data_IF_645599316543
#
_entry.id   IF_645599316543
#
_cell.length_a   1.000
_cell.length_b   1.000
_cell.length_c   1.000
_cell.angle_alpha   90.00
_cell.angle_beta   90.00
_cell.angle_gamma   90.00
#
_symmetry.space_group_name_H-M   'P 1'
#
loop_
_entity.id
_entity.type
_entity.pdbx_description
1 polymer ?
#
# COMPACT_ATOMS: atom_id res chain seq x y z
N UNK A 1 2.29 12.92 -7.24
CA UNK A 1 0.83 13.45 -6.79
C UNK A 1 0.33 12.02 -5.97
N UNK A 2 0.39 12.32 -4.98
CA UNK A 2 0.10 11.26 -3.77
C UNK A 2 -1.15 10.32 -4.32
N UNK A 3 -1.01 8.91 -3.46
CA UNK A 3 -1.38 8.13 -4.57
C UNK A 3 -3.33 8.12 -4.35
N UNK A 4 -3.50 8.10 -3.03
CA UNK A 4 -4.77 8.51 -2.96
C UNK A 4 -5.58 9.55 -4.03
N UNK A 5 -4.74 10.64 -4.44
CA UNK A 5 -5.13 11.91 -5.33
C UNK A 5 -5.46 11.12 -6.64
N UNK A 6 -4.37 10.36 -7.24
CA UNK A 6 -4.66 9.76 -8.62
C UNK A 6 -5.97 8.90 -8.39
N UNK A 7 -5.90 8.03 -7.25
CA UNK A 7 -6.95 7.14 -6.99
C UNK A 7 -8.62 7.78 -7.15
N UNK A 8 -9.11 8.95 -6.46
CA UNK A 8 -10.05 9.86 -6.09
C UNK A 8 -10.24 10.51 -7.36
N UNK A 9 -9.31 10.81 -8.14
CA UNK A 9 -9.09 11.17 -9.09
C UNK A 9 -9.38 10.31 -10.32
N UNK A 10 -9.18 9.53 -11.12
CA UNK A 10 -9.57 7.96 -11.87
C UNK A 10 -10.75 7.44 -11.16
N UNK A 11 -11.47 7.89 -9.54
CA UNK A 11 -12.58 7.29 -9.37
C UNK A 11 -13.86 8.57 -10.12
N UNK A 12 -13.40 10.06 -10.02
CA UNK A 12 -13.97 10.69 -10.41
C UNK A 12 -14.15 10.93 -12.19
N UNK A 13 -13.08 10.17 -12.61
CA UNK A 13 -13.13 10.30 -14.46
C UNK A 13 -13.91 9.09 -14.67
N UNK A 14 -13.59 8.05 -14.20
CA UNK A 14 -14.35 6.90 -14.82
C UNK A 14 -16.12 6.81 -13.79
N UNK A 15 -16.13 6.83 -12.96
CA UNK A 15 -17.41 6.60 -12.18
C UNK A 15 -18.47 7.81 -12.26
N UNK A 16 -17.84 8.90 -12.04
CA UNK A 16 -18.77 10.22 -11.95
C UNK A 16 -18.97 11.00 -13.19
N UNK A 17 -17.92 10.87 -14.24
CA UNK A 17 -17.75 11.41 -15.70
C UNK A 17 -18.91 10.93 -16.41
N UNK A 18 -18.65 9.17 -16.23
CA UNK A 18 -19.44 8.40 -17.17
C UNK A 18 -21.00 8.76 -16.96
N UNK A 19 -21.24 8.49 -15.60
CA UNK A 19 -22.65 8.93 -15.42
C UNK A 19 -23.13 9.64 -15.19
N UNK A 20 -22.49 11.25 -15.41
CA UNK A 20 -23.24 12.35 -15.98
C UNK A 20 -23.02 12.50 -18.06
N UNK A 21 -22.52 11.71 -18.60
CA UNK A 21 -22.75 11.93 -20.01
C UNK A 21 -23.78 10.76 -20.04
N UNK A 22 -24.13 9.82 -19.32
CA UNK A 22 -25.33 8.78 -19.63
C UNK A 22 -26.38 9.57 -19.16
N UNK A 23 -26.33 10.60 -18.26
CA UNK A 23 -27.85 10.94 -17.61
C UNK A 23 -27.94 12.18 -18.68
N UNK A 24 -26.90 12.89 -19.29
CA UNK A 24 -26.85 14.18 -20.54
C UNK A 24 -27.50 13.38 -21.58
N UNK A 25 -27.07 12.10 -22.43
CA UNK A 25 -27.65 12.01 -23.59
C UNK A 25 -28.96 10.85 -23.22
N UNK A 26 -29.33 10.71 -22.23
CA UNK A 26 -31.05 10.30 -21.97
C UNK A 26 -31.74 11.36 -21.92
N UNK A 27 -31.21 12.80 -21.28
CA UNK A 27 -32.21 13.37 -21.08
C UNK A 27 -32.41 14.24 -22.94
N UNK A 28 -30.87 14.38 -23.37
CA UNK A 28 -30.92 14.52 -25.05
C UNK A 28 -32.11 13.61 -25.70
N UNK A 29 -32.48 12.39 -25.59
CA UNK A 29 -33.10 11.49 -26.23
C UNK A 29 -34.45 11.94 -26.01
N UNK A 30 -34.73 12.08 -24.67
CA UNK A 30 -36.00 11.88 -24.18
C UNK A 30 -36.46 13.17 -24.52
N UNK A 31 -35.79 14.03 -24.74
CA UNK A 31 -35.99 15.59 -25.54
C UNK A 31 -36.25 15.44 -26.64
N UNK A 32 -35.57 15.11 -27.29
CA UNK A 32 -35.98 14.86 -28.79
C UNK A 32 -37.11 13.93 -29.16
N UNK A 33 -37.37 12.82 -28.28
CA UNK A 33 -38.36 12.40 -28.59
C UNK A 33 -39.95 12.98 -28.25
N UNK A 34 -39.83 13.70 -27.55
CA UNK A 34 -41.42 14.30 -27.29
C UNK A 34 -41.52 15.41 -27.69
N UNK A 35 -43.19 14.76 -28.13
CA UNK A 35 -43.47 15.55 -29.44
C UNK A 35 -44.21 16.74 -29.24
N UNK A 36 -44.22 17.60 -29.72
CA UNK A 36 -44.70 19.37 -29.50
C UNK A 36 -46.19 19.30 -29.03
N UNK A 37 -46.09 19.66 -27.98
CA UNK A 37 -47.47 19.57 -27.57
C UNK A 37 -47.83 20.89 -27.86
N UNK A 38 -49.11 20.87 -29.09
CA UNK A 38 -49.49 22.48 -29.50
C UNK A 38 -50.54 22.98 -28.74
N UNK A 39 -51.12 22.55 -27.78
CA UNK A 39 -52.23 23.07 -26.95
C UNK A 39 -51.06 23.38 -25.72
N UNK A 40 -49.96 23.32 -25.80
CA UNK A 40 -49.34 24.21 -24.30
C UNK A 40 -48.74 25.77 -25.45
N UNK A 41 -48.34 25.75 -26.58
CA UNK A 41 -47.54 26.61 -27.39
C UNK A 41 -46.10 26.14 -27.58
N UNK A 42 -45.87 24.28 -27.59
CA UNK A 42 -44.86 23.93 -27.79
C UNK A 42 -43.91 24.81 -26.84
N UNK A 43 -44.20 24.58 -25.21
CA UNK A 43 -44.01 25.30 -23.85
C UNK A 43 -42.73 24.22 -23.42
N UNK A 44 -43.16 22.46 -23.66
CA UNK A 44 -42.46 21.34 -23.25
C UNK A 44 -40.76 21.22 -24.22
N UNK A 45 -41.38 21.84 -25.34
CA UNK A 45 -39.88 21.89 -25.83
C UNK A 45 -38.87 22.74 -25.39
N UNK A 46 -39.37 24.08 -25.07
CA UNK A 46 -38.60 25.27 -24.57
C UNK A 46 -38.28 24.62 -22.94
N UNK A 47 -38.98 24.03 -22.05
CA UNK A 47 -38.62 23.67 -20.57
C UNK A 47 -37.67 22.26 -20.55
N UNK A 48 -37.75 21.68 -22.26
CA UNK A 48 -36.63 20.27 -22.76
C UNK A 48 -35.20 21.20 -22.73
N UNK A 49 -35.18 22.25 -23.45
CA UNK A 49 -33.59 22.97 -23.89
C UNK A 49 -33.13 23.54 -22.30
N UNK A 50 -34.25 24.39 -21.39
CA UNK A 50 -33.63 24.60 -20.41
C UNK A 50 -33.15 23.36 -19.47
N UNK A 51 -34.08 22.43 -19.22
CA UNK A 51 -33.30 21.29 -18.63
C UNK A 51 -32.07 20.73 -18.82
N UNK A 52 -32.20 20.35 -20.62
CA UNK A 52 -30.43 20.26 -21.21
C UNK A 52 -29.49 21.51 -20.72
N UNK A 53 -29.86 22.49 -20.99
CA UNK A 53 -28.73 23.65 -20.25
C UNK A 53 -28.64 23.17 -19.20
N UNK A 54 -29.50 23.65 -17.94
CA UNK A 54 -28.83 22.86 -16.76
C UNK A 54 -28.34 21.34 -16.65
N UNK A 55 -28.59 20.48 -17.08
CA UNK A 55 -27.77 19.31 -17.15
C UNK A 55 -26.27 19.44 -17.35
N UNK A 56 -25.94 20.26 -18.50
CA UNK A 56 -24.84 21.00 -18.90
C UNK A 56 -24.50 21.71 -18.43
N UNK A 57 -24.69 22.73 -17.45
CA UNK A 57 -24.13 23.19 -16.38
C UNK A 57 -23.64 22.80 -15.24
N UNK A 58 -24.26 21.41 -14.76
CA UNK A 58 -24.43 20.56 -13.97
C UNK A 58 -23.27 19.95 -13.76
N UNK A 59 -22.75 19.55 -15.06
CA UNK A 59 -21.86 18.27 -16.03
C UNK A 59 -20.64 19.29 -15.45
N UNK A 60 -20.35 20.77 -16.01
CA UNK A 60 -19.13 21.60 -15.76
C UNK A 60 -19.19 21.82 -14.48
N UNK A 61 -20.00 22.37 -13.66
CA UNK A 61 -19.95 22.50 -12.30
C UNK A 61 -19.25 21.63 -11.44
N UNK A 62 -20.30 19.87 -11.66
CA UNK A 62 -19.79 18.97 -10.68
C UNK A 62 -18.34 17.97 -11.18
N UNK A 63 -18.20 18.30 -12.36
CA UNK A 63 -17.08 17.26 -13.05
C UNK A 63 -15.70 18.55 -13.46
N UNK A 64 -16.41 19.12 -14.05
CA UNK A 64 -15.07 20.58 -14.21
C UNK A 64 -14.27 21.33 -12.88
N UNK A 65 -15.30 21.71 -12.16
CA UNK A 65 -14.79 22.66 -11.19
C UNK A 65 -14.25 21.34 -9.78
N UNK A 66 -15.31 20.61 -9.83
CA UNK A 66 -14.87 19.15 -8.83
C UNK A 66 -13.83 18.39 -8.53
N UNK A 67 -13.30 18.40 -10.20
CA UNK A 67 -11.95 17.57 -9.98
C UNK A 67 -10.98 18.72 -9.79
N UNK A 68 -11.17 19.70 -10.28
CA UNK A 68 -9.61 20.89 -9.89
C UNK A 68 -9.87 21.04 -8.83
N UNK A 69 -10.76 21.22 -7.97
CA UNK A 69 -11.14 21.76 -6.50
C UNK A 69 -10.46 20.60 -5.81
N UNK A 70 -11.14 19.64 -6.22
CA UNK A 70 -10.42 17.88 -5.56
C UNK A 70 -9.16 17.49 -5.54
N UNK A 71 -8.79 18.24 -6.83
CA UNK A 71 -7.24 17.64 -7.33
C UNK A 71 -6.18 18.81 -6.47
N UNK A 72 -6.85 19.69 -6.22
CA UNK A 72 -5.48 21.00 -5.64
C UNK A 72 -5.89 20.79 -4.28
N UNK A 73 -6.97 20.66 -3.96
CA UNK A 73 -6.46 20.07 -2.21
C UNK A 73 -6.54 18.68 -2.04
N UNK A 74 -6.54 17.88 -2.68
CA UNK A 74 -5.54 16.91 -2.20
C UNK A 74 -4.37 16.73 -2.66
N UNK A 75 -3.68 17.57 -3.54
CA UNK A 75 -2.18 17.83 -3.96
C UNK A 75 -1.61 18.06 -2.03
N UNK A 76 -2.22 19.67 -2.33
CA UNK A 76 -2.25 20.68 -1.31
C UNK A 76 -2.14 19.85 0.26
N UNK A 77 -3.42 19.30 0.61
CA UNK A 77 -3.01 18.27 2.09
C UNK A 77 -2.22 17.19 2.04
N UNK A 78 -2.09 16.17 0.58
CA UNK A 78 -1.27 15.15 0.82
C UNK A 78 0.12 15.45 0.60
N UNK A 79 0.62 16.60 0.59
CA UNK A 79 2.28 17.53 0.48
C UNK A 79 2.06 17.89 2.05
N UNK A 80 1.82 18.66 2.77
CA UNK A 80 1.95 18.90 3.81
C UNK A 80 1.64 17.84 4.38
N UNK A 81 0.75 17.06 4.44
CA UNK A 81 1.17 15.68 5.25
C UNK A 81 2.13 14.84 5.39
N UNK A 82 2.69 14.61 3.67
CA UNK A 82 4.41 14.32 3.54
C UNK A 82 5.54 14.66 4.22
N UNK A 83 4.85 16.43 4.32
CA UNK A 83 6.15 17.22 4.98
C UNK A 83 5.85 16.93 6.26
N UNK A 84 4.85 16.62 6.75
CA UNK A 84 5.25 16.78 8.61
C UNK A 84 5.56 15.25 8.71
N UNK A 85 5.00 13.99 7.69
CA UNK A 85 5.20 12.60 8.21
C UNK A 85 7.20 12.53 7.74
N UNK A 86 7.57 13.61 6.73
CA UNK A 86 9.03 13.34 7.22
C UNK A 86 9.89 13.83 7.80
N UNK A 87 9.51 15.39 8.38
CA UNK A 87 9.89 15.97 9.62
C UNK A 87 9.71 15.08 10.78
N UNK A 88 8.46 14.10 11.01
CA UNK A 88 8.32 13.00 12.24
C UNK A 88 9.63 11.94 11.55
N UNK A 89 9.30 11.05 10.72
CA UNK A 89 10.57 10.36 10.52
C UNK A 89 12.00 10.59 10.67
N UNK A 90 12.28 12.14 10.45
CA UNK A 90 13.54 12.32 10.80
C UNK A 90 13.95 12.38 12.21
N UNK A 91 12.91 12.98 13.28
CA UNK A 91 12.72 12.62 15.09
C UNK A 91 13.01 11.14 14.96
N UNK A 92 12.16 10.45 14.14
CA UNK A 92 12.60 8.56 14.64
C UNK A 92 13.54 8.48 13.94
N UNK A 93 14.65 8.92 13.10
CA UNK A 93 15.59 8.30 13.01
C UNK A 93 17.02 8.85 14.05
N UNK A 94 16.53 9.36 14.74
CA UNK A 94 17.34 9.63 15.95
C UNK A 94 17.81 8.04 16.66
N UNK A 95 18.83 8.03 16.50
CA UNK A 95 19.70 6.53 17.26
C UNK A 95 19.06 6.58 18.23
N UNK A 96 18.81 5.41 18.97
CA UNK A 96 18.22 5.16 20.72
C UNK A 96 16.84 5.26 20.47
N UNK A 97 16.78 7.43 20.91
CA UNK A 97 15.51 7.44 21.03
C UNK A 97 14.63 7.32 19.94
N UNK A 98 14.85 7.28 18.69
CA UNK A 98 13.68 7.25 17.56
C UNK A 98 13.80 5.61 17.67
N UNK A 99 14.48 4.82 18.04
CA UNK A 99 14.22 3.79 17.89
C UNK A 99 12.76 2.76 18.94
N UNK A 100 13.19 3.43 20.09
CA UNK A 100 11.78 3.05 21.02
C UNK A 100 10.91 4.00 20.57
N UNK A 101 10.96 5.22 20.63
CA UNK A 101 9.87 5.69 20.17
C UNK A 101 9.03 4.96 18.99
N UNK A 102 9.61 4.37 17.51
CA UNK A 102 9.21 3.97 16.70
C UNK A 102 8.60 2.44 17.72
N UNK A 103 9.00 1.62 18.05
CA UNK A 103 8.96 0.59 18.70
C UNK A 103 7.29 0.50 18.97
N UNK A 104 7.20 1.71 20.35
CA UNK A 104 6.05 2.07 20.54
C UNK A 104 5.18 2.32 20.00
N UNK A 105 4.95 3.39 18.94
CA UNK A 105 4.34 3.89 18.08
C UNK A 105 3.48 2.94 17.42
N UNK A 106 4.82 2.21 17.21
CA UNK A 106 4.03 0.88 16.00
C UNK A 106 2.93 -0.26 16.55
N UNK A 107 3.66 -0.54 17.84
CA UNK A 107 2.88 -1.57 18.65
C UNK A 107 1.35 -0.72 18.65
N UNK A 108 1.42 0.39 19.50
CA UNK A 108 0.07 0.75 19.71
C UNK A 108 -0.89 0.88 18.42
N UNK A 109 0.25 1.14 17.06
CA UNK A 109 -0.89 1.58 16.10
C UNK A 109 -0.91 0.08 15.68
N UNK A 110 -0.15 -0.67 15.55
CA UNK A 110 -1.46 -1.66 15.57
C UNK A 110 -2.27 -2.50 16.24
N UNK A 111 -1.98 -2.07 17.57
CA UNK A 111 -2.91 -3.12 18.45
C UNK A 111 -4.43 -1.84 18.45
N UNK A 112 -4.30 -1.01 17.95
CA UNK A 112 -5.29 0.10 17.27
C UNK A 112 -6.45 -0.26 15.98
N UNK A 113 -5.32 -0.51 15.01
CA UNK A 113 -5.71 -1.47 13.51
C UNK A 113 -6.43 -2.46 13.85
N UNK A 114 -5.64 -3.44 14.74
CA UNK A 114 -5.96 -4.90 14.76
C UNK A 114 -7.34 -4.75 15.43
N UNK A 115 -7.75 -3.77 16.84
CA UNK A 115 -9.36 -3.50 16.96
C UNK A 115 -10.08 -3.26 15.90
N UNK A 116 -9.92 -2.07 15.25
CA UNK A 116 -10.19 -1.63 14.40
C UNK A 116 -10.72 -2.78 13.33
N UNK A 117 -9.46 -3.98 12.52
CA UNK A 117 -9.88 -4.99 11.78
C UNK A 117 -10.60 -6.27 12.40
N UNK A 118 -10.94 -6.07 13.55
CA UNK A 118 -11.98 -7.13 14.24
C UNK A 118 -13.02 -7.55 13.01
N UNK A 119 -13.56 -6.57 12.95
CA UNK A 119 -15.00 -6.90 12.03
C UNK A 119 -14.39 -7.43 10.82
N UNK A 120 -13.42 -7.30 9.77
CA UNK A 120 -12.88 -7.75 8.96
C UNK A 120 -12.62 -9.16 8.73
N UNK A 121 -11.74 -9.03 9.93
CA UNK A 121 -11.13 -10.51 10.63
C UNK A 121 -12.56 -11.56 10.32
N UNK A 122 -13.10 -11.28 11.10
CA UNK A 122 -14.56 -11.77 11.60
C UNK A 122 -15.38 -12.43 10.45
N UNK A 123 -15.56 -11.34 9.56
CA UNK A 123 -15.82 -11.50 8.19
C UNK A 123 -15.14 -12.42 7.46
N UNK A 124 -13.78 -12.09 6.90
CA UNK A 124 -13.19 -13.15 6.88
C UNK A 124 -13.09 -14.64 6.79
N UNK A 125 -12.78 -14.32 7.95
CA UNK A 125 -13.39 -15.89 8.91
C UNK A 125 -14.71 -16.44 8.05
N UNK A 126 -15.49 -15.87 8.30
CA UNK A 126 -16.79 -16.43 7.97
C UNK A 126 -16.97 -16.38 6.06
N UNK A 127 -16.16 -16.18 5.41
CA UNK A 127 -15.68 -16.28 3.62
C UNK A 127 -16.01 -14.71 2.98
N UNK A 128 -16.82 -13.99 3.72
CA UNK A 128 -17.20 -12.75 3.27
C UNK A 128 -15.25 -12.07 3.14
N UNK A 129 -15.18 -12.13 1.70
CA UNK A 129 -13.30 -11.11 1.70
C UNK A 129 -13.69 -10.69 0.34
N UNK A 130 -13.99 -9.62 0.41
CA UNK A 130 -14.31 -8.29 -0.69
C UNK A 130 -12.83 -8.22 -1.07
N UNK A 131 -12.09 -7.75 -2.31
CA UNK A 131 -11.30 -7.69 -2.53
C UNK A 131 -10.65 -6.30 -2.02
N UNK A 132 -9.29 -6.18 -1.60
CA UNK A 132 -8.43 -5.82 -0.77
C UNK A 132 -7.12 -4.99 -1.48
N UNK A 133 -6.60 -3.79 -1.35
CA UNK A 133 -5.44 -3.02 -1.97
C UNK A 133 -4.56 -3.10 -0.75
N UNK A 134 -3.38 -3.99 -0.98
CA UNK A 134 -1.86 -3.75 -0.70
C UNK A 134 -1.06 -3.34 -1.00
N UNK A 135 0.44 -2.57 -0.45
CA UNK A 135 1.04 -1.78 -1.33
C UNK A 135 2.65 -2.21 -0.85
N UNK A 136 3.78 -2.29 -1.61
CA UNK A 136 4.73 -2.69 -1.24
C UNK A 136 5.76 -1.98 -2.07
N UNK A 137 6.94 -1.85 -1.97
CA UNK A 137 8.19 -1.33 -2.72
C UNK A 137 9.30 -1.71 -2.37
N UNK A 138 10.05 -1.46 -3.08
CA UNK A 138 11.61 -2.23 -2.80
C UNK A 138 12.67 -1.11 -2.40
N UNK A 139 13.50 -1.54 -1.78
CA UNK A 139 14.59 -0.24 -1.52
C UNK A 139 15.82 -1.21 -1.30
N UNK A 140 16.73 -0.49 -2.51
CA UNK A 140 18.04 -1.57 -2.92
C UNK A 140 19.12 -0.51 -2.48
N UNK A 141 19.68 -0.66 -0.81
CA UNK A 141 21.36 -0.47 -0.51
C UNK A 141 21.96 0.27 -1.48
N UNK A 142 23.22 0.66 -0.94
CA UNK A 142 24.21 1.14 -2.01
C UNK A 142 25.28 1.11 -0.90
N UNK A 143 26.68 0.50 -1.62
CA UNK A 143 28.01 0.80 -1.29
C UNK A 143 28.64 1.78 -2.56
N UNK A 144 29.34 2.50 -1.97
CA UNK A 144 30.55 3.05 -2.55
C UNK A 144 29.33 4.06 -3.86
N UNK A 145 28.07 4.22 -4.10
CA UNK A 145 27.36 4.69 -4.94
C UNK A 145 26.74 3.00 -5.84
N UNK A 146 27.32 2.37 -5.82
CA UNK A 146 26.85 0.76 -6.08
C UNK A 146 26.04 0.04 -5.60
N UNK A 147 24.91 -0.14 -6.07
CA UNK A 147 23.31 -1.02 -5.77
C UNK A 147 24.08 -2.65 -5.17
N UNK A 148 23.70 -2.80 -4.24
CA UNK A 148 23.85 -4.40 -3.80
C UNK A 148 23.10 -5.23 -4.34
N UNK A 149 22.52 -5.32 -5.25
CA UNK A 149 21.53 -5.94 -6.39
C UNK A 149 20.77 -5.07 -7.42
N UNK A 150 20.12 -5.78 -8.34
CA UNK A 150 19.35 -4.77 -9.13
C UNK A 150 17.75 -5.11 -9.66
N UNK A 151 17.24 -4.55 -9.22
CA UNK A 151 15.62 -4.79 -9.52
C UNK A 151 15.11 -6.07 -9.79
N UNK A 152 15.88 -6.08 -11.02
CA UNK A 152 15.77 -7.42 -11.87
C UNK A 152 16.14 -8.93 -11.32
N UNK A 153 17.14 -9.31 -10.43
CA UNK A 153 17.50 -10.11 -9.57
C UNK A 153 15.78 -10.36 -8.42
N UNK A 154 15.44 -9.57 -8.11
CA UNK A 154 14.47 -9.32 -7.17
C UNK A 154 13.30 -9.93 -7.92
N UNK A 155 12.68 -9.67 -9.65
CA UNK A 155 11.97 -9.65 -9.97
C UNK A 155 11.29 -10.99 -9.86
N UNK A 156 11.47 -12.08 -9.91
CA UNK A 156 10.61 -13.34 -9.22
C UNK A 156 9.90 -13.46 -8.17
N UNK A 157 10.92 -12.63 -7.11
CA UNK A 157 10.01 -12.67 -5.57
C UNK A 157 9.08 -11.82 -5.68
N UNK A 158 8.90 -10.52 -6.03
CA UNK A 158 8.13 -9.09 -6.90
C UNK A 158 6.63 -10.17 -7.46
N UNK A 159 6.95 -10.99 -8.34
CA UNK A 159 5.65 -11.42 -9.24
C UNK A 159 4.89 -12.64 -8.46
N UNK A 160 5.90 -13.69 -7.62
CA UNK A 160 5.64 -14.35 -6.67
C UNK A 160 4.53 -13.49 -5.76
N UNK A 161 4.60 -12.26 -4.93
CA UNK A 161 4.45 -11.87 -4.05
C UNK A 161 3.08 -11.44 -4.61
N UNK A 162 3.00 -10.80 -5.92
CA UNK A 162 1.81 -10.32 -6.34
C UNK A 162 0.63 -11.56 -6.81
N UNK A 163 1.75 -12.64 -7.51
CA UNK A 163 0.19 -13.65 -7.54
C UNK A 163 -0.12 -14.02 -6.39
N UNK A 164 0.77 -14.85 -5.47
CA UNK A 164 0.24 -15.47 -3.68
C UNK A 164 -0.73 -14.40 -3.05
N UNK A 165 -0.48 -13.08 -3.06
CA UNK A 165 -1.44 -12.15 -2.24
C UNK A 165 -2.78 -11.75 -3.20
N UNK A 166 -2.49 -11.84 -4.60
CA UNK A 166 -3.96 -12.12 -5.48
C UNK A 166 -4.89 -13.45 -5.14
N UNK A 167 -4.14 -14.72 -5.42
CA UNK A 167 -4.98 -15.96 -5.40
C UNK A 167 -4.82 -16.31 -4.06
N UNK A 168 -4.77 -16.43 -3.09
CA UNK A 168 -4.26 -17.24 -1.69
C UNK A 168 -5.47 -15.68 -0.63
N UNK A 169 -5.70 -14.56 -1.24
CA UNK A 169 -5.86 -13.46 -0.73
C UNK A 169 -6.90 -12.87 -0.66
N UNK A 170 -7.03 -12.56 -1.57
CA UNK A 170 -8.07 -11.96 -2.51
C UNK A 170 -7.47 -10.31 -2.38
N UNK A 171 -6.15 -10.03 -2.36
CA UNK A 171 -5.80 -8.88 -2.14
C UNK A 171 -5.13 -8.38 -3.82
N UNK A 172 -5.48 -7.63 -4.10
CA UNK A 172 -4.47 -6.83 -5.23
C UNK A 172 -2.79 -6.20 -4.38
N UNK A 173 -1.84 -6.70 -4.73
CA UNK A 173 -0.79 -6.16 -4.60
C UNK A 173 -0.26 -5.30 -5.24
N UNK A 174 -0.34 -3.69 -4.84
CA UNK A 174 0.50 -3.07 -5.76
C UNK A 174 1.77 -3.03 -5.46
N UNK A 175 2.97 -2.94 -6.55
CA UNK A 175 4.20 -2.37 -6.27
C UNK A 175 4.30 -1.23 -6.91
N UNK A 176 5.08 -0.51 -6.19
CA UNK A 176 5.46 0.83 -6.20
C UNK A 176 6.46 1.23 -7.03
N UNK A 177 7.45 0.52 -7.24
CA UNK A 177 8.95 0.64 -7.66
C UNK A 177 9.94 0.08 -7.16
N UNK A 178 11.40 0.19 -7.39
CA UNK A 178 12.50 -0.04 -6.82
C UNK A 178 13.05 1.67 -6.63
N UNK A 179 14.01 1.88 -5.64
CA UNK A 179 14.58 2.79 -5.49
C UNK A 179 16.50 2.14 -5.14
N UNK A 180 16.80 2.70 -5.36
CA UNK A 180 18.76 2.89 -5.35
C UNK A 180 18.80 3.67 -4.14
N UNK A 181 18.97 3.63 -2.43
CA UNK A 181 19.26 4.06 -1.88
C UNK A 181 20.64 4.84 -2.55
N UNK A 182 19.90 6.52 -2.05
CA UNK A 182 21.34 7.70 -2.37
C UNK A 182 21.60 8.01 -1.01
N UNK A 183 21.76 7.14 0.24
CA UNK A 183 22.61 7.16 1.51
C UNK A 183 23.29 5.40 1.52
N UNK A 184 24.49 5.50 1.54
CA UNK A 184 25.30 3.96 1.59
C UNK A 184 24.72 3.25 2.87
N UNK A 185 25.32 1.95 2.57
CA UNK A 185 24.86 1.26 4.02
C UNK A 185 25.66 1.24 4.75
N UNK A 186 25.37 1.18 6.48
CA UNK A 186 26.07 1.18 7.17
C UNK A 186 27.05 0.12 7.36
N UNK A 187 27.45 -0.53 6.84
CA UNK A 187 28.38 -1.67 6.92
C UNK A 187 28.18 -2.38 5.55
N UNK A 188 29.23 -2.34 5.01
CA UNK A 188 29.57 -4.03 3.63
C UNK A 188 30.26 -4.84 4.08
N UNK A 189 29.72 -5.89 4.63
CA UNK A 189 28.08 -6.86 3.96
C UNK A 189 27.46 -6.12 4.91
N UNK A 190 26.10 -5.50 4.40
CA UNK A 190 25.15 -5.12 5.38
C UNK A 190 24.24 -6.76 5.61
N UNK A 191 24.88 -7.02 6.87
CA UNK A 191 24.28 -8.10 7.80
C UNK A 191 23.34 -7.92 8.79
N UNK A 192 22.07 -8.37 8.66
CA UNK A 192 20.96 -8.13 9.61
C UNK A 192 20.70 -9.19 10.65
N UNK A 193 20.48 -9.00 12.05
CA UNK A 193 20.02 -10.39 12.27
C UNK A 193 18.81 -10.52 12.38
N UNK A 194 18.07 -11.09 12.12
CA UNK A 194 16.58 -11.82 12.47
C UNK A 194 16.49 -12.52 13.76
N UNK A 195 16.94 -11.91 14.73
CA UNK A 195 16.35 -12.70 16.05
C UNK A 195 16.39 -11.06 16.74
N UNK A 196 16.63 -11.53 18.21
CA UNK A 196 16.47 -10.43 19.60
C UNK A 196 17.78 -9.36 19.09
N UNK A 197 18.54 -9.90 18.32
CA UNK A 197 19.77 -9.06 18.54
C UNK A 197 19.57 -7.75 17.39
N UNK A 198 18.85 -8.38 15.99
CA UNK A 198 18.53 -7.33 15.14
C UNK A 198 17.33 -6.35 15.67
N UNK A 199 16.45 -6.70 16.13
CA UNK A 199 15.42 -6.07 17.02
C UNK A 199 16.19 -5.22 17.86
N UNK A 200 16.75 -5.28 18.52
CA UNK A 200 17.76 -4.36 19.48
C UNK A 200 18.66 -3.26 18.63
N UNK A 201 19.08 -4.42 17.17
CA UNK A 201 20.13 -3.12 16.47
C UNK A 201 19.47 -1.97 15.80
N UNK A 202 18.01 -1.99 15.50
CA UNK A 202 16.95 -1.44 14.94
C UNK A 202 16.67 -0.13 15.38
N UNK A 203 17.11 -0.26 16.77
CA UNK A 203 16.96 0.57 17.53
C UNK A 203 18.43 1.71 17.41
N UNK A 204 19.21 1.07 16.93
CA UNK A 204 20.30 1.95 16.89
C UNK A 204 20.79 2.39 15.04
N UNK A 205 21.97 2.52 14.80
CA UNK A 205 22.07 2.91 13.14
C UNK A 205 21.23 2.06 12.39
N UNK A 206 21.44 1.09 12.34
CA UNK A 206 20.78 0.22 11.70
C UNK A 206 18.79 0.48 10.86
N UNK A 207 18.43 0.82 11.56
CA UNK A 207 16.86 1.47 12.03
C UNK A 207 17.02 2.89 12.13
N UNK A 208 17.94 2.98 12.08
CA UNK A 208 18.70 5.08 11.56
C UNK A 208 17.99 4.90 9.86
N UNK A 209 19.27 3.88 9.28
CA UNK A 209 19.23 3.70 8.14
C UNK A 209 17.79 3.88 7.09
N UNK A 210 17.69 2.53 7.79
CA UNK A 210 16.09 2.17 7.49
C UNK A 210 15.15 3.47 6.84
N UNK A 211 14.65 4.10 8.21
CA UNK A 211 13.75 5.24 8.27
C UNK A 211 14.19 6.27 7.15
N UNK A 212 15.53 6.44 6.84
CA UNK A 212 16.60 7.69 6.42
C UNK A 212 15.79 7.28 5.04
N UNK A 213 16.13 5.88 4.56
CA UNK A 213 16.53 5.80 3.02
C UNK A 213 14.88 6.16 2.85
N UNK A 214 13.87 5.29 3.54
CA UNK A 214 12.67 5.08 3.13
C UNK A 214 12.30 6.41 3.25
N UNK A 215 12.48 7.78 3.77
CA UNK A 215 11.94 8.74 4.09
C UNK A 215 12.60 9.40 2.64
N UNK A 216 13.87 9.49 2.31
CA UNK A 216 14.25 10.09 0.67
C UNK A 216 13.73 9.02 -0.67
N UNK A 217 13.66 7.79 -0.77
CA UNK A 217 12.74 7.03 -1.70
C UNK A 217 12.06 7.25 -1.89
N UNK A 218 10.87 6.87 -0.41
CA UNK A 218 9.23 6.97 -0.65
C UNK A 218 8.80 7.82 0.28
N UNK A 219 9.40 9.24 -0.47
CA UNK A 219 8.58 10.43 -0.18
C UNK A 219 6.81 10.80 0.00
N UNK A 220 6.05 10.12 -1.02
CA UNK A 220 5.39 10.45 -1.53
C UNK A 220 4.27 9.27 -0.28
N UNK A 221 3.27 9.66 -0.04
CA UNK A 221 2.06 9.10 0.98
C UNK A 221 2.74 8.52 2.17
N UNK A 222 3.74 9.25 2.43
CA UNK A 222 4.68 9.02 4.10
C UNK A 222 3.81 8.98 5.15
N UNK A 223 2.60 9.92 5.38
CA UNK A 223 1.87 10.04 6.38
C UNK A 223 0.89 8.76 6.42
N UNK A 224 0.77 7.66 5.47
CA UNK A 224 0.37 6.41 6.02
C UNK A 224 0.84 5.65 6.51
N UNK A 225 2.49 5.42 6.41
CA UNK A 225 3.61 4.94 7.12
C UNK A 225 2.88 5.83 8.45
N UNK A 226 2.88 6.33 9.08
CA UNK A 226 3.25 7.21 10.13
C UNK A 226 1.76 6.90 11.05
N UNK A 227 0.78 6.53 9.94
CA UNK A 227 -0.39 6.33 10.66
C UNK A 227 -0.82 5.33 11.04
N UNK A 228 -0.02 4.52 10.00
CA UNK A 228 -0.45 2.97 9.65
C UNK A 228 -1.44 2.20 8.46
N UNK A 229 -2.13 3.05 8.12
CA UNK A 229 -3.51 3.11 7.55
C UNK A 229 -3.18 3.60 6.18
N UNK A 230 -3.24 1.97 5.37
CA UNK A 230 -2.54 1.28 4.15
C UNK A 230 -1.06 1.93 3.91
N UNK A 231 -0.05 2.00 5.14
CA UNK A 231 0.88 1.90 5.31
C UNK A 231 1.54 0.69 4.27
N UNK A 232 2.49 1.15 3.60
CA UNK A 232 3.33 0.89 2.75
C UNK A 232 4.47 -0.56 3.49
N UNK A 233 4.59 -1.60 2.44
CA UNK A 233 5.18 -2.39 3.14
C UNK A 233 6.71 -2.24 2.05
N UNK A 234 7.57 -1.83 3.23
CA UNK A 234 9.47 -1.80 2.34
C UNK A 234 9.96 -2.83 2.66
N UNK A 235 10.10 -3.88 0.66
CA UNK A 235 11.38 -4.63 1.03
C UNK A 235 12.67 -4.07 0.87
N UNK A 236 13.76 -4.63 2.00
CA UNK A 236 15.06 -4.19 2.01
C UNK A 236 15.81 -5.57 1.20
N UNK A 237 16.71 -4.98 0.43
CA UNK A 237 17.73 -5.48 -0.16
C UNK A 237 18.83 -5.74 1.04
N UNK A 238 19.62 -7.28 1.34
CA UNK A 238 20.12 -7.26 2.51
C UNK A 238 21.65 -8.16 1.73
N UNK A 239 22.26 -7.93 2.33
CA UNK A 239 23.84 -9.30 1.88
C UNK A 239 23.41 -10.74 2.12
N UNK A 240 23.38 -10.69 3.99
CA UNK A 240 23.15 -11.59 4.69
C UNK A 240 22.04 -11.59 5.37
N UNK A 241 21.31 -12.32 5.36
CA UNK A 241 20.09 -12.46 6.73
C UNK A 241 20.55 -13.72 8.06
N UNK A 242 20.99 -13.42 9.26
CA UNK A 242 21.77 -14.09 10.29
C UNK A 242 20.60 -14.75 11.51
N UNK A 243 20.60 -15.66 12.14
CA UNK A 243 21.43 -16.62 11.47
C UNK A 243 21.10 -17.09 10.44
N UNK A 244 22.00 -18.20 9.73
CA UNK A 244 21.63 -19.46 8.87
C UNK A 244 20.63 -20.68 9.66
N UNK A 245 19.63 -20.84 8.10
CA UNK A 245 19.55 -20.88 6.90
C UNK A 245 18.10 -19.77 6.58
N UNK A 246 17.81 -18.73 6.99
CA UNK A 246 17.07 -17.74 6.83
C UNK A 246 17.51 -16.52 6.08
N UNK A 247 16.94 -16.63 4.92
CA UNK A 247 17.16 -15.64 3.59
C UNK A 247 16.38 -13.90 3.74
N UNK A 248 15.53 -14.49 4.48
CA UNK A 248 14.36 -13.12 4.83
C UNK A 248 14.49 -12.79 5.89
N UNK A 249 14.15 -11.30 6.71
CA UNK A 249 13.50 -11.27 7.96
C UNK A 249 12.06 -10.24 8.20
N UNK A 250 11.46 -10.20 9.55
CA UNK A 250 10.02 -9.57 9.15
C UNK A 250 10.51 -9.25 11.15
N UNK A 251 10.48 -7.86 11.56
CA UNK A 251 10.44 -7.50 13.13
C UNK A 251 9.06 -8.02 13.22
N UNK A 252 7.99 -8.75 12.45
CA UNK A 252 6.00 -8.79 12.54
C UNK A 252 5.68 -7.56 12.42
N UNK A 253 4.50 -7.05 13.25
CA UNK A 253 4.01 -5.54 13.26
C UNK A 253 4.72 -4.66 13.64
N UNK A 254 5.54 -4.59 14.15
CA UNK A 254 6.61 -3.59 14.54
C UNK A 254 7.25 -2.79 13.98
N UNK A 255 7.33 -2.82 12.49
CA UNK A 255 7.81 -2.37 11.44
C UNK A 255 7.00 -2.04 10.15
N UNK A 256 7.36 -1.21 9.40
CA UNK A 256 6.74 -1.61 8.36
C UNK A 256 7.40 -1.87 6.79
N UNK A 257 8.66 -2.63 7.18
CA UNK A 257 9.74 -2.71 6.31
C UNK A 257 9.82 -4.42 6.41
N UNK A 258 10.68 -5.35 5.33
CA UNK A 258 10.70 -6.57 5.41
C UNK A 258 12.48 -6.50 4.89
N UNK A 259 13.22 -7.45 5.39
CA UNK A 259 14.51 -7.74 4.52
C UNK A 259 14.21 -9.07 3.49
N UNK A 260 15.05 -8.67 2.52
CA UNK A 260 15.23 -9.90 1.83
C UNK A 260 16.70 -10.00 0.93
N UNK A 261 16.84 -11.26 0.91
CA UNK A 261 18.48 -11.48 -0.28
C UNK A 261 17.98 -11.73 -1.53
N UNK A 262 18.93 -10.91 -2.20
CA UNK A 262 18.29 -10.99 -3.47
C UNK A 262 18.42 -12.05 -4.06
N UNK A 263 18.92 -13.53 -3.79
CA UNK A 263 19.53 -14.60 -4.32
C UNK A 263 18.79 -15.69 -3.54
N UNK A 264 17.61 -15.65 -3.08
CA UNK A 264 16.82 -16.36 -2.23
C UNK A 264 15.59 -16.65 -3.04
N UNK A 265 14.81 -17.48 -2.28
CA UNK A 265 13.32 -18.03 -2.61
C UNK A 265 12.50 -16.97 -3.65
N UNK A 266 11.73 -17.48 -4.29
CA UNK A 266 10.81 -16.56 -4.84
C UNK A 266 9.99 -16.53 -3.89
N UNK A 267 8.77 -17.34 -3.10
CA UNK A 267 8.38 -16.84 -2.15
C UNK A 267 8.91 -16.17 -0.96
N UNK A 268 10.09 -15.66 -0.54
CA UNK A 268 10.69 -15.06 0.25
C UNK A 268 9.91 -13.34 0.82
N UNK A 269 9.62 -12.46 -0.28
CA UNK A 269 9.28 -11.36 0.20
C UNK A 269 7.93 -11.78 0.73
N UNK A 270 6.88 -12.43 -0.03
CA UNK A 270 5.20 -12.79 0.72
C UNK A 270 5.22 -13.56 1.59
N UNK A 271 6.41 -14.48 1.79
CA UNK A 271 6.33 -15.16 3.28
C UNK A 271 6.81 -14.13 4.69
N UNK A 272 7.77 -12.70 4.10
CA UNK A 272 8.13 -12.13 5.22
C UNK A 272 6.78 -10.79 5.43
N UNK A 273 6.42 -10.46 4.03
CA UNK A 273 4.87 -9.98 4.21
C UNK A 273 3.98 -10.26 5.50
N UNK A 274 4.03 -11.66 5.25
CA UNK A 274 2.71 -12.37 6.54
C UNK A 274 3.19 -12.30 7.57
N UNK A 275 4.78 -12.26 7.75
CA UNK A 275 5.20 -11.73 9.57
C UNK A 275 4.74 -10.50 9.76
N UNK A 276 4.85 -9.56 8.87
CA UNK A 276 4.52 -8.18 8.78
C UNK A 276 3.42 -7.89 9.10
N UNK A 277 2.39 -8.75 8.31
CA UNK A 277 0.82 -8.76 9.09
C UNK A 277 0.41 -9.53 10.01
N UNK A 278 1.47 -10.21 10.88
CA UNK A 278 1.08 -10.88 12.27
C UNK A 278 1.07 -12.64 12.41
N UNK A 279 1.59 -12.90 11.20
CA UNK A 279 1.74 -14.02 11.03
C UNK A 279 2.72 -15.00 11.72
N UNK A 280 2.63 -15.99 12.53
CA UNK A 280 3.49 -16.22 12.80
C UNK A 280 4.57 -17.82 11.89
N UNK A 281 5.51 -18.46 12.35
CA UNK A 281 5.66 -19.99 11.69
C UNK A 281 4.54 -20.66 11.96
N UNK A 282 4.39 -21.28 10.82
CA UNK A 282 3.24 -22.45 11.14
C UNK A 282 3.39 -23.74 11.01
N UNK A 283 3.43 -24.30 11.86
CA UNK A 283 4.23 -26.39 11.54
C UNK A 283 5.09 -26.60 10.59
N UNK A 284 5.44 -27.45 10.15
CA UNK A 284 6.97 -27.93 9.83
C UNK A 284 6.25 -28.33 8.09
N UNK A 285 5.29 -28.23 7.73
CA UNK A 285 4.80 -28.28 6.22
C UNK A 285 5.12 -27.39 5.59
N UNK A 286 5.90 -27.60 4.25
CA UNK A 286 7.20 -26.58 3.70
C UNK A 286 5.65 -26.06 2.51
N UNK A 287 4.46 -26.67 2.36
CA UNK A 287 3.37 -26.01 1.35
C UNK A 287 2.82 -25.03 2.52
N UNK A 288 3.05 -24.86 3.74
CA UNK A 288 2.18 -23.86 4.22
C UNK A 288 3.34 -22.49 3.77
N UNK A 289 2.61 -21.31 3.51
CA UNK A 289 3.51 -19.74 3.13
C UNK A 289 4.36 -19.76 4.78
N UNK A 290 3.83 -20.21 5.91
CA UNK A 290 4.50 -19.65 7.04
C UNK A 290 5.67 -20.57 7.31
N UNK A 291 5.56 -21.62 6.57
CA UNK A 291 6.98 -22.70 7.29
C UNK A 291 8.18 -22.37 7.17
N UNK A 292 8.74 -22.59 8.25
CA UNK A 292 10.02 -22.23 8.50
C UNK A 292 11.44 -22.31 7.59
N UNK A 293 11.04 -23.37 6.32
CA UNK A 293 11.91 -23.37 5.22
C UNK A 293 11.07 -22.63 4.09
N UNK A 294 11.55 -21.39 3.71
CA UNK A 294 10.78 -21.20 2.11
C UNK A 294 10.90 -21.82 1.04
N UNK A 295 10.24 -22.27 0.47
CA UNK A 295 10.00 -23.23 -1.26
C UNK A 295 9.69 -22.06 -1.87
N UNK A 296 10.50 -22.20 -3.17
CA UNK A 296 9.65 -21.35 -4.64
C UNK A 296 9.07 -22.31 -5.03
N UNK A 297 8.30 -23.61 -4.38
CA UNK A 297 6.93 -24.22 -5.11
C UNK A 297 5.77 -23.17 -4.68
N UNK A 298 4.18 -23.83 -4.90
CA UNK A 298 3.26 -22.91 -5.15
C UNK A 298 3.19 -23.25 -3.43
N UNK A 299 2.33 -22.49 -2.61
CA UNK A 299 2.23 -22.71 -1.50
C UNK A 299 0.97 -21.82 -1.18
N UNK A 300 0.54 -22.47 0.00
CA UNK A 300 -1.14 -22.40 0.92
C UNK A 300 -0.86 -21.66 1.84
N UNK A 301 -1.84 -21.12 1.84
CA UNK A 301 -2.51 -20.24 3.93
C UNK A 301 -3.84 -20.86 4.17
N UNK A 302 -3.87 -20.72 5.42
CA UNK A 302 -5.62 -21.43 5.94
C UNK A 302 -6.17 -20.16 5.63
N UNK A 303 -7.57 -20.12 6.44
CA UNK A 303 -9.03 -19.23 5.95
C UNK A 303 -7.79 -18.41 7.59
N UNK A 304 -7.76 -19.18 8.86
CA UNK A 304 -7.37 -18.21 9.59
C UNK A 304 -6.12 -17.43 9.16
N UNK A 305 -4.86 -17.64 8.48
CA UNK A 305 -3.38 -16.96 8.06
C UNK A 305 -4.08 -15.71 7.28
N UNK A 306 -4.84 -15.89 6.44
CA UNK A 306 -5.62 -15.27 5.32
C UNK A 306 -6.67 -14.24 5.99
N UNK A 307 -7.37 -14.57 7.16
CA UNK A 307 -8.00 -13.67 7.95
C UNK A 307 -7.24 -12.39 8.49
N UNK A 308 -5.99 -13.05 9.20
CA UNK A 308 -5.23 -12.17 9.97
C UNK A 308 -4.51 -11.12 9.31
N UNK A 309 -3.76 -11.97 7.99
CA UNK A 309 -3.32 -11.03 6.36
C UNK A 309 -3.63 -9.76 6.40
N UNK A 310 -5.43 -9.99 5.78
CA UNK A 310 -6.60 -9.52 5.22
C UNK A 310 -7.08 -8.07 6.49
N UNK A 311 -6.94 -8.60 8.19
CA UNK A 311 -7.02 -7.45 9.30
C UNK A 311 -5.91 -6.90 9.38
N UNK A 312 -5.19 -6.75 9.03
CA UNK A 312 -3.66 -5.91 9.03
C UNK A 312 -3.86 -4.80 8.55
N UNK A 313 -2.91 -3.87 9.05
CA UNK A 313 -3.04 -1.98 9.22
C UNK A 313 -2.18 -1.84 7.37
N UNK A 314 -1.87 -2.68 6.54
CA UNK A 314 -1.57 -2.71 5.57
C UNK A 314 -2.30 -3.05 4.63
N UNK A 315 -3.66 -4.03 5.03
CA UNK A 315 -4.81 -4.22 3.95
C UNK A 315 -5.96 -3.17 4.31
N UNK A 316 -6.55 -2.27 2.83
CA UNK A 316 -6.92 -1.30 3.11
C UNK A 316 -8.26 -1.35 1.37
N UNK A 317 -9.18 -0.96 2.17
CA UNK A 317 -10.01 -1.02 0.88
C UNK A 317 -9.94 0.29 -0.34
N UNK A 318 -9.11 1.46 -0.02
CA UNK A 318 -9.53 2.37 -0.76
C UNK A 318 -7.66 2.37 -1.31
#
# INVERSE_FOLDING_TARGET
MGRVCREVQEWIEEEVEQRMEEWEERQEERCREEPCNWWTLCLNKLFCWMALVLVKVIRVVVVIIGKWITRVICEVVSFILDVLAFVFTLIMSIPIIGGIIRTILNWVTEIIWRIVGLVDFVLSLAGFQPRKKMYFGLIIPTHDGEAIASEADLQPQIDAAIEHMDRLCNINLIYTGACDSGVNAPSNPLNYACNAEGFFRDWLLQGSFFEFATSLCKFEDGWRRVTGYGAEIIAFVVDDVTPEPSDGCSMGPTTNYILTESQTSDNMIVHEMGHACFLLHEGDDPTNMMAPTVLSTPQTLTNWQVSVIRSSRHCVYL
#
